data_IF_649207787568
#
_entry.id   IF_649207787568
#
_cell.length_a   1.000
_cell.length_b   1.000
_cell.length_c   1.000
_cell.angle_alpha   90.00
_cell.angle_beta   90.00
_cell.angle_gamma   90.00
#
_symmetry.space_group_name_H-M   'P 1'
#
loop_
_entity.id
_entity.type
_entity.pdbx_description
1 polymer ?
#
# COMPACT_ATOMS: atom_id res chain seq x y z
N UNK A 1 19.36 -13.14 -10.42
CA UNK A 1 20.79 -13.60 -10.32
C UNK A 1 21.91 -13.71 -10.13
N UNK A 2 22.58 -12.29 -10.58
CA UNK A 2 23.61 -11.98 -10.01
C UNK A 2 23.75 -11.62 -8.30
N UNK A 3 22.39 -10.87 -8.05
CA UNK A 3 22.41 -10.15 -6.88
C UNK A 3 22.22 -11.12 -5.54
N UNK A 4 21.16 -12.34 -6.16
CA UNK A 4 21.11 -13.73 -5.41
C UNK A 4 22.73 -14.01 -4.78
N UNK A 5 23.38 -14.49 -6.27
CA UNK A 5 24.38 -15.38 -6.16
C UNK A 5 25.47 -14.43 -5.02
N UNK A 6 25.47 -13.17 -5.03
CA UNK A 6 26.27 -12.48 -3.76
C UNK A 6 25.49 -12.49 -2.65
N UNK A 7 24.65 -12.34 -2.08
CA UNK A 7 23.97 -12.32 -1.15
C UNK A 7 24.10 -13.77 -0.01
N UNK A 8 24.37 -14.68 -1.32
CA UNK A 8 24.20 -15.86 -0.56
C UNK A 8 26.02 -16.07 0.11
N UNK A 9 26.87 -15.49 -0.94
CA UNK A 9 28.33 -14.97 -0.64
C UNK A 9 28.18 -14.42 0.99
N UNK A 10 27.68 -14.14 1.31
CA UNK A 10 27.54 -12.92 2.42
C UNK A 10 27.37 -13.73 3.60
N UNK A 11 26.54 -14.42 3.24
CA UNK A 11 26.09 -15.76 4.44
C UNK A 11 24.87 -15.00 4.94
N UNK A 12 24.13 -14.34 4.38
CA UNK A 12 22.47 -14.22 4.91
C UNK A 12 21.69 -15.43 5.08
N UNK A 13 20.91 -15.27 6.09
CA UNK A 13 19.77 -17.10 6.29
C UNK A 13 18.54 -16.33 5.42
N UNK A 14 18.44 -15.29 5.06
CA UNK A 14 17.20 -15.09 4.48
C UNK A 14 17.17 -14.13 3.40
N UNK A 15 16.56 -14.06 2.29
CA UNK A 15 16.06 -13.23 1.24
C UNK A 15 14.88 -12.43 0.96
N UNK A 16 14.48 -11.31 1.20
CA UNK A 16 13.27 -10.87 0.90
C UNK A 16 13.08 -9.82 -0.34
N UNK A 17 11.95 -10.36 -1.44
CA UNK A 17 12.15 -10.05 -2.39
C UNK A 17 10.50 -9.30 -2.40
N UNK A 18 11.27 -7.40 -2.26
CA UNK A 18 9.92 -6.67 -2.05
C UNK A 18 9.39 -6.71 -3.45
N UNK A 19 8.45 -6.32 -3.68
CA UNK A 19 7.25 -6.70 -5.31
C UNK A 19 7.96 -8.02 -5.97
N UNK A 20 8.15 -9.05 -5.19
CA UNK A 20 8.96 -9.70 -6.07
C UNK A 20 7.88 -10.85 -6.87
N UNK A 21 6.72 -11.25 -6.53
CA UNK A 21 5.49 -12.33 -6.91
C UNK A 21 5.61 -12.19 -8.20
N UNK A 22 5.93 -11.48 -9.29
CA UNK A 22 5.76 -11.68 -10.80
C UNK A 22 6.78 -12.20 -11.26
N UNK A 23 8.11 -12.75 -10.65
CA UNK A 23 9.37 -13.09 -10.72
C UNK A 23 9.24 -14.63 -10.95
N UNK A 24 8.63 -15.15 -12.02
CA UNK A 24 8.62 -16.50 -11.46
C UNK A 24 9.83 -17.39 -12.15
N UNK A 25 11.00 -17.01 -12.91
CA UNK A 25 12.38 -17.25 -12.78
C UNK A 25 13.39 -17.29 -11.36
N UNK A 26 12.70 -17.43 -10.36
CA UNK A 26 13.20 -17.71 -9.07
C UNK A 26 12.13 -18.13 -8.26
N UNK A 27 12.90 -19.49 -8.24
CA UNK A 27 12.08 -20.46 -6.87
C UNK A 27 12.11 -19.61 -5.32
N UNK A 28 10.60 -19.24 -4.72
CA UNK A 28 10.28 -18.42 -3.72
C UNK A 28 10.21 -19.95 -2.59
N UNK A 29 10.74 -20.36 -1.17
CA UNK A 29 10.22 -21.04 -0.57
C UNK A 29 9.21 -20.67 0.29
N UNK A 30 8.50 -19.02 0.05
CA UNK A 30 7.41 -18.90 0.49
C UNK A 30 7.11 -17.32 -0.40
N UNK A 31 5.90 -17.53 -0.37
CA UNK A 31 4.99 -16.51 -1.67
C UNK A 31 3.93 -15.80 -0.77
N UNK A 32 4.31 -14.66 -0.31
CA UNK A 32 2.97 -13.66 0.35
C UNK A 32 2.23 -12.60 -0.85
N UNK A 33 1.07 -13.07 -1.17
CA UNK A 33 0.60 -12.21 -1.95
C UNK A 33 -0.42 -10.92 -0.90
N UNK A 34 -0.25 -9.89 -1.67
CA UNK A 34 -0.98 -8.54 -0.52
C UNK A 34 -2.10 -8.04 -1.69
N UNK A 35 -3.09 -7.79 -1.30
CA UNK A 35 -4.03 -7.21 -1.36
C UNK A 35 -4.49 -5.82 -0.31
N UNK A 36 -5.09 -4.67 -0.68
CA UNK A 36 -5.27 -3.77 -0.40
C UNK A 36 -7.42 -3.85 -0.35
N UNK A 37 -7.82 -4.43 0.92
CA UNK A 37 -9.25 -4.55 1.18
C UNK A 37 -10.26 -3.54 0.26
N UNK A 38 -9.70 -2.27 0.37
CA UNK A 38 -10.36 -0.93 0.08
C UNK A 38 -10.47 -1.01 -1.38
N UNK A 39 -9.16 -1.63 -2.43
CA UNK A 39 -8.78 -1.49 -3.65
C UNK A 39 -8.95 -3.08 -4.38
N UNK A 40 -9.25 -3.86 -3.57
CA UNK A 40 -9.41 -5.36 -3.68
C UNK A 40 -8.81 -5.49 -5.64
N UNK A 41 -9.58 -6.20 -6.15
CA UNK A 41 -9.49 -6.33 -7.66
C UNK A 41 -9.56 -5.27 -9.18
N UNK A 42 -9.95 -4.12 -8.28
CA UNK A 42 -10.65 -3.20 -9.32
C UNK A 42 -11.57 -3.43 -9.88
N UNK A 43 -11.39 -3.60 -11.02
CA UNK A 43 -12.00 -4.13 -11.99
C UNK A 43 -12.19 -5.48 -12.39
N UNK A 44 -11.09 -6.29 -12.10
CA UNK A 44 -11.06 -7.79 -12.42
C UNK A 44 -9.77 -7.81 -13.25
N UNK A 45 -10.06 -7.04 -14.15
CA UNK A 45 -9.10 -7.03 -15.74
C UNK A 45 -7.68 -6.79 -15.69
N UNK A 46 -7.04 -7.54 -16.27
CA UNK A 46 -5.62 -7.19 -16.30
C UNK A 46 -5.21 -6.25 -17.15
N UNK A 47 -3.76 -5.49 -16.80
CA UNK A 47 -3.43 -4.15 -17.68
C UNK A 47 -3.31 -4.45 -19.09
N UNK A 48 -3.66 -3.69 -19.99
CA UNK A 48 -4.04 -1.95 -19.48
C UNK A 48 -5.48 -1.54 -19.23
N UNK A 49 -6.39 -2.90 -19.37
CA UNK A 49 -7.51 -2.75 -19.22
C UNK A 49 -8.26 -2.44 -18.04
N UNK A 50 -7.22 -2.86 -16.54
CA UNK A 50 -7.93 -2.99 -15.41
C UNK A 50 -6.40 -2.47 -14.40
N UNK A 51 -6.17 -2.98 -13.47
CA UNK A 51 -5.20 -2.82 -12.49
C UNK A 51 -4.53 -4.03 -12.15
N UNK A 52 -4.81 -5.50 -12.48
CA UNK A 52 -4.49 -6.67 -12.13
C UNK A 52 -3.00 -6.62 -12.61
N UNK A 53 -1.89 -7.07 -12.43
CA UNK A 53 -0.61 -7.28 -13.29
C UNK A 53 -0.52 -8.83 -13.68
N UNK A 54 -1.26 -9.81 -13.25
CA UNK A 54 -1.36 -11.38 -13.39
C UNK A 54 -2.98 -11.45 -12.97
N UNK A 55 -3.69 -12.53 -13.51
CA UNK A 55 -4.92 -12.93 -13.01
C UNK A 55 -5.22 -13.13 -11.82
N UNK A 56 -6.16 -13.28 -10.96
CA UNK A 56 -6.31 -13.82 -9.96
C UNK A 56 -6.47 -15.02 -9.21
N UNK A 57 -6.25 -15.68 -10.17
CA UNK A 57 -5.90 -17.54 -10.35
C UNK A 57 -4.72 -17.56 -9.88
N UNK A 58 -3.37 -16.35 -9.78
CA UNK A 58 -1.95 -16.64 -9.36
C UNK A 58 -1.98 -16.70 -8.26
N UNK A 59 -3.24 -16.07 -7.41
CA UNK A 59 -3.52 -16.72 -5.70
C UNK A 59 -2.88 -18.93 -5.13
N UNK A 60 -2.89 -19.08 -6.50
CA UNK A 60 -2.54 -20.57 -6.29
C UNK A 60 -1.14 -21.09 -6.07
N UNK A 61 -0.29 -19.23 -6.42
CA UNK A 61 1.23 -19.67 -6.36
C UNK A 61 1.35 -19.22 -5.07
N UNK A 62 0.44 -18.12 -4.16
CA UNK A 62 0.57 -17.57 -3.34
C UNK A 62 0.87 -18.91 -1.98
N UNK A 63 1.47 -18.58 -0.62
CA UNK A 63 1.70 -19.43 0.62
C UNK A 63 0.26 -18.87 1.13
N UNK A 64 0.63 -17.85 1.72
CA UNK A 64 -0.51 -16.99 2.56
C UNK A 64 -0.64 -15.14 1.50
N UNK A 65 -2.58 -15.36 1.56
CA UNK A 65 -3.07 -14.07 1.53
C UNK A 65 -2.86 -13.05 2.67
N UNK A 66 -2.24 -11.93 2.41
CA UNK A 66 -2.03 -10.76 2.85
C UNK A 66 -3.30 -9.77 2.69
N UNK A 67 -4.16 -9.48 3.72
CA UNK A 67 -4.76 -8.39 3.25
C UNK A 67 -4.54 -7.27 4.22
N UNK A 68 -4.41 -5.76 3.47
CA UNK A 68 -4.32 -4.62 4.49
C UNK A 68 -6.06 -4.06 4.59
N UNK A 69 -6.63 -3.42 5.76
CA UNK A 69 -7.88 -3.14 6.19
C UNK A 69 -8.49 -4.28 6.54
N UNK A 70 -9.91 -3.85 6.66
CA UNK A 70 -10.75 -4.20 7.53
C UNK A 70 -11.26 -5.64 6.79
N UNK A 71 -11.76 -6.67 7.77
CA UNK A 71 -12.00 -8.42 7.21
C UNK A 71 -13.49 -7.78 6.27
N UNK A 72 -13.13 -8.33 5.43
CA UNK A 72 -14.58 -8.62 4.03
C UNK A 72 -14.89 -10.18 3.18
N UNK A 73 -15.99 -10.66 4.18
CA UNK A 73 -16.50 -11.63 3.67
C UNK A 73 -16.49 -11.89 2.18
N UNK A 74 -16.83 -11.16 1.63
CA UNK A 74 -16.83 -11.26 -0.09
C UNK A 74 -15.32 -11.37 -0.65
N UNK A 75 -14.35 -10.86 -0.79
CA UNK A 75 -12.80 -11.22 -0.66
C UNK A 75 -12.71 -12.24 -0.13
N UNK A 76 -13.08 -12.69 1.09
CA UNK A 76 -12.30 -14.26 1.55
C UNK A 76 -13.36 -15.12 0.50
N UNK A 77 -14.15 -14.70 0.24
CA UNK A 77 -15.10 -15.86 -0.61
C UNK A 77 -14.46 -16.16 -2.11
N UNK A 78 -14.53 -14.73 -2.56
CA UNK A 78 -13.91 -15.35 -4.22
C UNK A 78 -12.38 -15.65 -4.06
N UNK A 79 -11.39 -15.27 -3.19
CA UNK A 79 -9.99 -15.88 -2.61
C UNK A 79 -10.47 -17.68 -2.65
N UNK A 80 -11.32 -17.98 -1.30
CA UNK A 80 -11.44 -19.46 -1.18
C UNK A 80 -12.43 -19.85 -2.26
N UNK A 81 -13.17 -19.75 -3.46
CA UNK A 81 -13.55 -19.82 -4.19
C UNK A 81 -11.91 -20.84 -5.28
N UNK A 82 -10.78 -20.00 -5.25
CA UNK A 82 -10.03 -20.23 -6.29
C UNK A 82 -9.03 -20.85 -5.28
N UNK A 83 -8.84 -20.70 -3.93
CA UNK A 83 -7.86 -21.59 -2.99
C UNK A 83 -8.38 -21.84 -1.98
N UNK A 84 -9.45 -22.79 -1.64
CA UNK A 84 -10.19 -23.34 -0.18
C UNK A 84 -9.23 -23.13 0.94
N UNK A 85 -8.38 -23.52 1.19
CA UNK A 85 -7.04 -23.81 1.89
C UNK A 85 -5.99 -23.02 2.35
N UNK A 86 -6.24 -21.66 1.12
CA UNK A 86 -5.38 -20.05 1.82
C UNK A 86 -5.50 -19.82 3.00
N UNK A 87 -4.44 -19.59 3.93
CA UNK A 87 -4.58 -18.85 4.82
C UNK A 87 -4.55 -17.26 4.29
N UNK A 88 -5.66 -16.35 4.79
CA UNK A 88 -5.93 -15.08 4.87
C UNK A 88 -6.00 -14.24 6.21
N UNK A 89 -4.57 -13.37 5.91
CA UNK A 89 -3.95 -12.31 7.00
C UNK A 89 -4.52 -11.31 6.67
N UNK A 90 -5.28 -10.41 7.76
CA UNK A 90 -5.83 -8.78 7.76
C UNK A 90 -4.26 -8.22 8.58
N UNK A 91 -4.54 -7.15 8.11
CA UNK A 91 -3.41 -6.24 8.28
C UNK A 91 -3.65 -4.97 8.35
N UNK A 92 -3.47 -3.83 9.73
CA UNK A 92 -3.83 -2.60 9.69
C UNK A 92 -2.81 -1.65 10.01
N UNK A 93 -2.63 -0.96 9.60
CA UNK A 93 -1.88 0.48 9.80
C UNK A 93 -2.15 1.46 10.99
N UNK A 94 -1.07 0.95 11.68
CA UNK A 94 -1.12 1.38 13.04
C UNK A 94 -0.63 2.85 13.45
N UNK A 95 -1.09 3.85 13.66
CA UNK A 95 -0.74 5.59 14.12
C UNK A 95 -0.09 5.86 15.38
N UNK A 96 1.25 5.81 15.15
CA UNK A 96 1.87 6.02 16.66
C UNK A 96 1.95 7.40 16.77
N UNK A 97 1.85 7.73 17.69
CA UNK A 97 1.88 8.93 18.84
C UNK A 97 0.82 10.02 18.33
N UNK A 98 -0.18 9.34 18.17
CA UNK A 98 -1.89 10.01 17.71
C UNK A 98 -1.81 11.08 18.65
N UNK A 99 -1.63 11.00 20.11
CA UNK A 99 -1.92 11.76 20.75
C UNK A 99 -1.18 12.94 20.71
N UNK A 100 0.18 13.90 20.08
CA UNK A 100 0.85 14.69 19.65
C UNK A 100 -0.03 15.73 18.32
N UNK A 101 -0.59 14.96 18.17
CA UNK A 101 -1.52 15.08 16.62
C UNK A 101 -2.79 15.53 17.37
N UNK A 102 -3.68 15.20 17.95
CA UNK A 102 -4.37 15.77 18.62
C UNK A 102 -4.90 17.47 19.29
N UNK A 103 -5.99 18.17 18.59
CA UNK A 103 -6.64 19.32 18.80
C UNK A 103 -5.66 20.13 18.32
N UNK A 104 -5.09 19.80 17.08
CA UNK A 104 -4.24 20.47 15.85
C UNK A 104 -4.87 20.68 14.78
N UNK A 105 -4.93 21.74 13.55
CA UNK A 105 -5.27 22.11 12.56
C UNK A 105 -4.19 21.39 11.46
N UNK A 106 -4.55 20.38 10.78
CA UNK A 106 -3.11 20.34 9.64
C UNK A 106 -3.43 20.38 7.99
N UNK A 107 -2.52 21.09 7.46
CA UNK A 107 -2.13 21.12 5.82
C UNK A 107 -1.57 19.35 5.75
N UNK A 108 -2.31 18.41 5.36
CA UNK A 108 -1.93 17.10 4.80
C UNK A 108 -1.38 17.34 3.49
N UNK A 109 -0.42 16.78 2.46
CA UNK A 109 -0.06 16.09 1.42
C UNK A 109 0.70 15.01 1.47
N UNK A 110 0.56 14.50 0.16
CA UNK A 110 1.51 12.86 -0.55
C UNK A 110 1.18 13.00 -1.41
N UNK A 111 1.79 12.19 -2.03
CA UNK A 111 2.39 11.68 -3.22
C UNK A 111 3.09 10.16 -3.53
N UNK A 112 2.00 9.21 -3.38
CA UNK A 112 1.68 8.17 -3.26
C UNK A 112 1.04 7.66 -4.07
N UNK A 113 1.15 6.27 -4.64
CA UNK A 113 -0.12 5.62 -6.03
C UNK A 113 -1.67 5.65 -5.44
N UNK A 114 -1.89 5.33 -3.85
CA UNK A 114 -2.92 5.41 -3.33
C UNK A 114 -3.24 6.90 -2.45
N UNK A 115 -3.09 7.79 -2.79
CA UNK A 115 -3.23 8.99 -1.67
C UNK A 115 -4.44 8.82 -0.99
N UNK A 116 -5.66 8.44 -0.56
CA UNK A 116 -6.65 8.06 0.02
C UNK A 116 -6.99 7.58 1.23
N UNK A 117 -5.84 6.86 1.07
CA UNK A 117 -5.95 5.35 2.17
C UNK A 117 -4.79 6.29 3.33
N UNK A 118 -4.23 7.20 2.79
CA UNK A 118 -3.45 7.62 3.54
C UNK A 118 -3.87 8.78 4.65
N UNK A 119 -5.06 9.98 3.58
CA UNK A 119 -5.72 10.59 4.22
C UNK A 119 -6.55 10.12 5.14
N UNK A 120 -7.91 9.27 4.49
CA UNK A 120 -8.53 8.07 5.43
C UNK A 120 -7.96 7.44 6.70
N UNK A 121 -6.68 6.92 6.64
CA UNK A 121 -5.89 6.99 8.26
C UNK A 121 -5.59 8.07 9.32
N UNK A 122 -5.75 9.57 8.16
CA UNK A 122 -5.72 10.49 9.07
C UNK A 122 -6.58 10.69 9.81
N UNK A 123 -8.03 10.90 8.70
CA UNK A 123 -9.93 10.63 9.37
C UNK A 123 -9.96 9.91 9.96
N UNK A 124 -9.83 8.72 9.95
CA UNK A 124 -10.65 7.59 10.81
C UNK A 124 -9.29 7.71 12.60
N UNK A 125 -8.52 8.49 12.56
CA UNK A 125 -7.76 8.64 13.93
C UNK A 125 -8.09 10.22 14.14
N UNK A 126 -9.21 10.80 13.79
CA UNK A 126 -9.79 11.94 14.55
C UNK A 126 -8.62 13.35 14.14
N UNK A 127 -7.81 13.04 13.34
CA UNK A 127 -6.77 14.20 12.87
C UNK A 127 -7.25 15.11 12.02
N UNK A 128 -7.37 16.78 12.65
CA UNK A 128 -8.17 17.61 11.81
C UNK A 128 -8.08 18.20 10.74
N UNK A 129 -8.13 17.96 9.31
CA UNK A 129 -7.14 17.91 7.95
C UNK A 129 -7.81 19.26 7.90
N UNK A 130 -6.82 20.66 7.57
CA UNK A 130 -7.64 21.73 6.87
C UNK A 130 -7.87 21.96 4.92
N UNK A 131 -6.77 20.72 5.13
CA UNK A 131 -6.63 21.23 3.37
C UNK A 131 -5.50 19.54 3.15
N UNK A 132 -5.67 18.82 1.97
CA UNK A 132 -5.70 17.85 1.22
C UNK A 132 -4.60 18.01 0.00
N UNK A 133 -3.51 18.12 -0.14
CA UNK A 133 -3.23 18.60 -1.50
C UNK A 133 -2.59 16.71 -1.82
N UNK A 134 -2.60 16.72 -3.30
CA UNK A 134 -2.48 15.88 -3.79
C UNK A 134 -1.32 15.75 -4.79
N UNK A 135 0.02 15.43 -4.99
CA UNK A 135 1.14 15.13 -5.86
C UNK A 135 1.16 13.78 -6.50
N UNK A 136 1.30 13.54 -7.52
CA UNK A 136 2.00 12.46 -8.10
C UNK A 136 2.47 11.71 -7.72
N UNK A 137 2.04 10.13 -7.88
CA UNK A 137 3.12 8.73 -7.21
C UNK A 137 4.61 9.58 -7.59
N UNK A 138 5.28 8.95 -6.68
CA UNK A 138 6.91 8.84 -6.45
C UNK A 138 7.48 10.55 -6.56
N UNK A 139 6.31 11.34 -6.12
CA UNK A 139 7.03 12.92 -6.34
C UNK A 139 8.09 12.95 -5.72
N UNK A 140 8.89 14.01 -6.24
CA UNK A 140 10.57 14.41 -5.51
C UNK A 140 10.45 15.32 -4.97
N UNK A 141 10.05 15.52 -3.50
CA UNK A 141 10.03 16.93 -2.31
C UNK A 141 11.51 17.78 -3.35
N UNK A 142 11.17 18.74 -3.50
CA UNK A 142 12.33 19.65 -3.47
C UNK A 142 11.86 20.88 -2.43
N UNK A 143 12.42 21.34 -1.53
CA UNK A 143 12.63 22.09 -0.56
C UNK A 143 11.81 23.67 -1.30
N UNK A 144 11.80 23.62 -2.58
CA UNK A 144 11.25 24.73 -2.83
C UNK A 144 9.46 24.46 -3.41
N UNK A 145 9.49 22.89 -3.74
CA UNK A 145 7.67 22.45 -3.87
C UNK A 145 7.32 22.42 -2.04
N UNK A 146 8.14 22.26 -0.86
CA UNK A 146 7.57 22.55 0.58
C UNK A 146 7.35 23.32 0.65
N UNK A 147 8.21 24.44 0.53
CA UNK A 147 8.21 25.79 0.41
C UNK A 147 6.41 26.71 -0.01
N UNK A 148 5.92 25.82 -0.87
CA UNK A 148 4.96 26.31 -2.12
C UNK A 148 3.88 25.72 -1.16
N UNK A 149 3.85 24.31 -0.53
CA UNK A 149 2.75 24.05 0.07
C UNK A 149 2.48 24.87 1.40
N UNK A 150 3.77 25.78 1.98
CA UNK A 150 3.37 26.49 3.12
C UNK A 150 2.68 27.77 3.00
N UNK A 151 3.34 28.24 1.48
CA UNK A 151 2.77 29.51 0.85
C UNK A 151 1.44 29.27 0.41
N UNK A 152 0.50 28.39 0.27
CA UNK A 152 -0.74 27.79 0.32
C UNK A 152 -1.48 28.41 1.31
N UNK A 153 -0.54 27.87 2.68
CA UNK A 153 -1.91 28.13 3.63
C UNK A 153 -2.19 30.20 3.58
N UNK A 154 -1.67 30.79 3.37
CA UNK A 154 -1.68 32.33 3.63
C UNK A 154 -2.69 33.24 2.09
N UNK A 155 -2.78 32.57 1.06
CA UNK A 155 -3.90 32.60 0.64
C UNK A 155 -5.72 32.06 0.68
N UNK A 156 -5.61 31.09 1.64
CA UNK A 156 -6.88 30.92 1.94
C UNK A 156 -7.30 31.41 2.90
N UNK A 157 -6.76 32.02 3.84
CA UNK A 157 -7.48 32.93 4.91
C UNK A 157 -8.13 34.30 4.43
N UNK A 158 -9.12 34.41 3.66
CA UNK A 158 -9.98 36.05 3.36
C UNK A 158 -10.72 35.71 5.26
N UNK A 159 -10.43 36.22 5.58
CA UNK A 159 -10.92 36.75 7.25
C UNK A 159 -12.18 36.78 7.07
#
# INVERSE_FOLDING_TARGET
>A
MAAIKKIIKLGYDAIIFDDGFQDHKIFKNLNLLCFDSTNWIGNGNLIPSGPLREPLTSIKLANFIVIKGEKNQFIEKEIKTICPNIEIIYTENKVENIETLRNKNFIAFTGIGNPYSFFNTLLNNEIKILKQIIYPDHFQFTEKNYKNCLKRQKKEIVI
#
